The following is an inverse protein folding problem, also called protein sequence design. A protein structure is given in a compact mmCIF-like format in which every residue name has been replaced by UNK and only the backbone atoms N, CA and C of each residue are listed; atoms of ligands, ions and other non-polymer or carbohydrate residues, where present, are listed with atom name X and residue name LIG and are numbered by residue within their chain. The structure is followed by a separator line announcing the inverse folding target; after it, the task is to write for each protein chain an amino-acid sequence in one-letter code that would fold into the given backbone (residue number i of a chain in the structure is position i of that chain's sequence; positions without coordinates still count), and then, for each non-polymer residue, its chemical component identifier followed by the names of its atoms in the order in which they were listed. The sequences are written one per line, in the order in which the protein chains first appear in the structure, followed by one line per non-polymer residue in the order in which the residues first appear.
data_IF_582326915073
#
_entry.id   IF_582326915073
#
_cell.length_a   1.000
_cell.length_b   1.000
_cell.length_c   1.000
_cell.angle_alpha   90.00
_cell.angle_beta   90.00
_cell.angle_gamma   90.00
#
_symmetry.space_group_name_H-M   'P 1'
#
loop_
_entity.id
_entity.type
_entity.pdbx_description
1 polymer ?
#
# COMPACT_ATOMS: atom_id res chain seq x y z
N UNK A 1 56.27 -19.42 3.54
CA UNK A 1 55.44 -18.06 3.93
C UNK A 1 54.41 -17.76 2.99
N UNK A 2 54.12 -18.58 2.09
CA UNK A 2 52.97 -18.32 1.47
C UNK A 2 51.44 -19.05 2.05
N UNK A 3 51.29 -19.61 3.38
CA UNK A 3 49.99 -20.17 3.53
C UNK A 3 48.96 -19.32 4.11
N UNK A 4 49.22 -18.28 4.93
CA UNK A 4 48.66 -17.57 5.58
C UNK A 4 47.61 -16.67 4.27
N UNK A 5 48.13 -16.31 3.22
CA UNK A 5 47.54 -15.52 1.87
C UNK A 5 46.15 -16.41 1.48
N UNK A 6 46.29 -18.04 1.48
CA UNK A 6 45.09 -18.88 0.57
C UNK A 6 44.09 -18.81 1.52
N UNK A 7 44.12 -19.11 2.41
CA UNK A 7 43.14 -19.33 3.57
C UNK A 7 42.34 -17.81 3.93
N UNK A 8 43.03 -16.80 4.08
CA UNK A 8 42.79 -15.14 3.98
C UNK A 8 41.45 -15.05 2.89
N UNK A 9 42.48 -15.39 1.68
CA UNK A 9 41.42 -15.31 0.20
C UNK A 9 39.53 -16.35 0.34
N UNK A 10 40.14 -17.89 0.51
CA UNK A 10 38.95 -18.16 0.97
C UNK A 10 37.66 -17.95 1.78
N UNK A 11 38.46 -17.34 2.97
CA UNK A 11 37.27 -16.88 4.08
C UNK A 11 36.64 -15.48 3.56
N UNK A 12 37.53 -14.66 2.86
CA UNK A 12 36.74 -13.39 1.99
C UNK A 12 35.94 -13.71 0.55
N UNK A 13 36.18 -14.83 0.02
CA UNK A 13 35.39 -15.68 -0.96
C UNK A 13 34.31 -16.24 -0.49
N UNK A 14 34.21 -16.60 0.86
CA UNK A 14 33.18 -17.33 1.40
C UNK A 14 32.38 -16.48 1.92
N UNK A 15 32.27 -15.42 2.80
CA UNK A 15 32.11 -13.91 2.98
C UNK A 15 31.13 -13.38 2.07
N UNK A 16 31.98 -13.18 0.62
CA UNK A 16 31.29 -12.38 -0.24
C UNK A 16 30.21 -13.50 -0.91
N UNK A 17 30.17 -14.75 -0.92
CA UNK A 17 28.95 -15.88 -1.32
C UNK A 17 28.15 -15.60 -0.43
N UNK A 18 28.02 -15.50 1.15
CA UNK A 18 27.41 -15.67 1.83
C UNK A 18 26.66 -14.45 2.01
N UNK A 19 27.05 -13.23 1.76
CA UNK A 19 26.41 -12.06 1.38
C UNK A 19 25.48 -11.85 0.20
N UNK A 20 25.84 -12.41 -1.24
CA UNK A 20 25.15 -12.64 -2.23
C UNK A 20 23.69 -13.70 -2.11
N UNK A 21 24.00 -14.50 -1.36
CA UNK A 21 23.17 -15.30 -0.59
C UNK A 21 21.86 -14.33 -0.05
N UNK A 22 22.63 -14.05 0.90
CA UNK A 22 21.64 -12.94 1.73
C UNK A 22 20.81 -12.18 0.70
N UNK A 23 21.44 -11.33 0.00
CA UNK A 23 21.06 -10.29 -1.35
C UNK A 23 19.54 -10.93 -1.84
N UNK A 24 19.73 -12.11 -2.50
CA UNK A 24 19.36 -12.90 -2.72
C UNK A 24 18.29 -13.28 -2.70
N UNK A 25 18.24 -14.02 -1.19
CA UNK A 25 16.83 -14.11 -0.21
C UNK A 25 16.16 -13.14 0.16
N UNK A 26 16.52 -11.99 0.35
CA UNK A 26 15.54 -10.71 0.32
C UNK A 26 14.96 -9.96 -0.77
N UNK A 27 15.65 -10.00 -1.91
CA UNK A 27 14.94 -10.24 -3.22
C UNK A 27 13.81 -10.89 -3.46
N UNK A 28 13.75 -12.17 -3.12
CA UNK A 28 13.13 -13.02 -3.61
C UNK A 28 11.72 -12.65 -2.36
N UNK A 29 11.98 -12.44 -0.96
CA UNK A 29 11.00 -11.94 0.00
C UNK A 29 10.63 -10.65 -0.95
N UNK A 30 11.12 -9.93 -0.61
CA UNK A 30 10.27 -8.89 -1.57
C UNK A 30 9.34 -8.70 -2.62
N UNK A 31 9.87 -9.81 -3.45
CA UNK A 31 9.39 -10.15 -4.99
C UNK A 31 7.76 -10.21 -4.42
N UNK A 32 7.93 -11.34 -3.55
CA UNK A 32 6.48 -12.44 -2.92
C UNK A 32 5.77 -11.42 -2.71
N UNK A 33 6.29 -10.45 -1.67
CA UNK A 33 5.49 -9.35 -1.04
C UNK A 33 4.59 -8.35 -2.09
N UNK A 34 5.52 -7.72 -3.66
CA UNK A 34 4.56 -7.44 -4.45
C UNK A 34 4.15 -8.47 -5.33
N UNK A 35 4.21 -9.29 -5.63
CA UNK A 35 3.65 -9.88 -6.44
C UNK A 35 1.58 -10.02 -5.25
N UNK A 36 2.22 -10.50 -4.25
CA UNK A 36 0.76 -10.74 -3.17
C UNK A 36 -0.15 -9.27 -2.99
N UNK A 37 0.63 -7.99 -2.83
CA UNK A 37 0.11 -6.85 -2.91
C UNK A 37 -0.50 -6.51 -4.27
N UNK A 38 -0.04 -6.76 -5.50
CA UNK A 38 -0.25 -6.87 -6.71
C UNK A 38 -1.59 -7.66 -7.01
N UNK A 39 -2.00 -8.26 -6.25
CA UNK A 39 -2.74 -9.59 -6.64
C UNK A 39 -3.86 -8.80 -5.88
N UNK A 40 -4.25 -8.72 -4.35
CA UNK A 40 -4.93 -7.62 -3.55
C UNK A 40 -5.36 -6.47 -4.47
N UNK A 41 -5.02 -5.80 -5.01
CA UNK A 41 -4.87 -4.85 -6.11
C UNK A 41 -5.70 -5.12 -7.15
N UNK A 42 -5.20 -6.01 -7.71
CA UNK A 42 -6.32 -6.59 -9.02
C UNK A 42 -7.12 -6.99 -8.77
N UNK A 43 -7.77 -7.81 -7.60
CA UNK A 43 -9.00 -7.95 -7.57
C UNK A 43 -10.01 -7.10 -6.61
N UNK A 44 -9.61 -5.88 -6.07
CA UNK A 44 -10.04 -4.71 -5.57
C UNK A 44 -10.74 -4.25 -6.72
N UNK A 45 -9.65 -3.99 -8.01
CA UNK A 45 -9.66 -2.81 -9.17
C UNK A 45 -11.07 -3.77 -10.23
N UNK A 46 -10.82 -5.34 -10.03
CA UNK A 46 -12.08 -6.04 -10.39
C UNK A 46 -13.18 -5.91 -10.18
N UNK A 47 -13.60 -5.55 -8.65
CA UNK A 47 -14.59 -5.41 -7.76
C UNK A 47 -15.26 -4.00 -8.29
N UNK A 48 -14.02 -3.01 -9.04
CA UNK A 48 -14.97 -1.82 -8.84
C UNK A 48 -14.75 -1.21 -10.05
N UNK A 49 -14.62 -1.79 -11.17
CA UNK A 49 -14.31 -1.71 -12.53
C UNK A 49 -16.22 -1.99 -12.83
N UNK A 50 -17.26 -2.62 -12.24
CA UNK A 50 -18.85 -2.07 -12.30
C UNK A 50 -19.39 -1.41 -11.86
N UNK A 51 -18.56 -0.17 -11.73
CA UNK A 51 -18.86 1.25 -11.34
C UNK A 51 -18.96 2.33 -12.29
N UNK A 52 -17.46 1.70 -13.35
CA UNK A 52 -17.11 2.66 -14.40
C UNK A 52 -18.31 2.80 -15.53
N UNK A 53 -19.62 1.50 -15.40
CA UNK A 53 -21.03 1.98 -16.04
C UNK A 53 -21.96 2.64 -15.58
N UNK A 54 -21.42 3.21 -14.23
CA UNK A 54 -22.45 4.29 -13.27
C UNK A 54 -21.56 6.04 -13.49
N UNK A 55 -20.77 6.15 -14.09
CA UNK A 55 -19.91 7.26 -14.28
C UNK A 55 -19.01 7.72 -13.22
N UNK A 56 -18.39 6.13 -12.55
CA UNK A 56 -17.41 6.06 -12.01
C UNK A 56 -15.81 6.44 -12.85
N UNK A 57 -14.73 6.48 -12.63
CA UNK A 57 -13.46 6.39 -12.89
C UNK A 57 -12.26 6.16 -12.38
N UNK A 58 -12.12 4.88 -12.40
CA UNK A 58 -10.86 3.81 -11.72
C UNK A 58 -9.20 4.51 -12.45
N UNK A 59 -8.11 5.20 -11.50
CA UNK A 59 -7.23 5.35 -11.61
C UNK A 59 -6.23 4.24 -11.03
N UNK A 60 -5.21 3.85 -11.51
CA UNK A 60 -4.85 2.93 -10.43
C UNK A 60 -3.43 3.37 -10.64
N UNK A 61 -2.31 3.09 -9.94
CA UNK A 61 -0.43 3.37 -9.61
C UNK A 61 -0.44 5.18 -10.02
N UNK A 62 -1.12 5.46 -9.53
CA UNK A 62 -1.05 7.16 -9.40
C UNK A 62 0.10 7.88 -8.70
N UNK A 63 0.76 8.48 -9.63
CA UNK A 63 2.00 9.04 -8.49
C UNK A 63 1.06 10.62 -8.48
N UNK A 64 1.48 10.98 -7.08
CA UNK A 64 0.97 12.35 -6.91
C UNK A 64 2.20 13.62 -7.00
N UNK A 65 1.80 14.58 -8.07
CA UNK A 65 2.68 15.51 -8.22
C UNK A 65 3.34 15.84 -6.81
N UNK A 66 4.27 16.23 -6.80
CA UNK A 66 4.71 17.12 -5.26
C UNK A 66 5.05 16.71 -4.14
N UNK A 67 5.29 14.93 -4.31
CA UNK A 67 5.24 14.21 -3.31
C UNK A 67 6.30 12.81 -3.89
N UNK A 68 7.34 12.82 -2.82
CA UNK A 68 8.66 12.22 -3.35
C UNK A 68 8.37 10.40 -3.59
N UNK A 69 7.05 10.19 -3.02
CA UNK A 69 7.22 8.97 -2.15
C UNK A 69 5.67 8.05 -2.40
N UNK A 70 4.58 9.43 -2.65
CA UNK A 70 3.27 8.67 -2.59
C UNK A 70 2.89 8.15 -3.73
N UNK A 71 2.98 6.94 -4.13
CA UNK A 71 2.34 6.26 -4.99
C UNK A 71 0.64 5.96 -4.06
N UNK A 72 -0.37 7.03 -5.13
CA UNK A 72 -1.96 5.98 -4.60
C UNK A 72 -1.98 4.89 -5.37
N UNK A 73 -2.66 3.61 -4.34
CA UNK A 73 -2.74 2.63 -5.27
C UNK A 73 -4.08 3.00 -6.14
N UNK A 74 -5.20 3.39 -5.34
CA UNK A 74 -6.82 3.73 -6.91
C UNK A 74 -6.73 4.91 -6.49
N UNK A 75 -7.27 5.80 -7.28
CA UNK A 75 -8.25 7.11 -7.08
C UNK A 75 -9.57 6.56 -8.09
N UNK A 76 -10.74 6.62 -6.81
CA UNK A 76 -12.02 5.88 -7.38
C UNK A 76 -12.53 7.95 -7.88
N UNK A 77 -13.09 8.13 -8.84
CA UNK A 77 -13.61 9.15 -8.88
C UNK A 77 -15.09 9.74 -9.87
N UNK A 78 -16.12 9.89 -9.00
CA UNK A 78 -17.49 10.08 -10.27
C UNK A 78 -17.82 11.09 -8.70
N UNK A 79 -19.65 10.51 -9.66
CA UNK A 79 -20.44 11.88 -9.14
C UNK A 79 -21.01 11.95 -7.73
N UNK A 80 -20.07 10.78 -6.81
CA UNK A 80 -20.47 10.79 -4.61
C UNK A 80 -18.82 11.78 -4.31
N UNK A 81 -18.25 12.08 -5.39
CA UNK A 81 -16.54 12.78 -4.71
C UNK A 81 -15.71 12.05 -5.16
N UNK A 82 -14.37 12.12 -4.54
CA UNK A 82 -13.14 11.50 -4.88
C UNK A 82 -12.56 10.61 -3.59
N UNK A 83 -12.41 9.05 -3.65
CA UNK A 83 -12.17 8.48 -3.13
C UNK A 83 -11.01 7.82 -2.90
N UNK A 84 -9.76 7.88 -2.24
CA UNK A 84 -8.46 7.85 -2.18
C UNK A 84 -8.52 6.19 -1.23
N UNK A 85 -7.83 5.24 -2.26
CA UNK A 85 -7.86 3.70 -1.26
C UNK A 85 -6.34 3.32 -1.43
N UNK A 86 -6.42 2.84 -0.45
CA UNK A 86 -5.12 1.95 -0.20
C UNK A 86 -5.31 0.73 -0.08
N UNK A 87 -5.08 -0.28 -0.50
CA UNK A 87 -5.74 -1.99 -0.68
C UNK A 87 -3.92 -2.64 -0.21
N UNK A 88 -4.67 -3.61 1.05
CA UNK A 88 -4.20 -4.50 1.88
C UNK A 88 -4.55 -5.48 1.96
N UNK A 89 -3.56 -6.46 1.40
CA UNK A 89 -3.62 -7.81 0.94
C UNK A 89 -2.89 -8.29 2.67
N UNK A 90 -2.98 -8.21 3.83
CA UNK A 90 -2.53 -8.72 5.09
C UNK A 90 -2.80 -9.84 5.32
N UNK A 91 -2.39 -11.55 5.89
CA UNK A 91 -2.30 -12.27 6.13
C UNK A 91 -3.16 -12.28 7.70
N UNK A 92 -2.68 -11.52 8.19
CA UNK A 92 -3.80 -11.41 9.78
C UNK A 92 -4.67 -10.48 9.76
N UNK A 93 -6.01 -11.04 9.89
CA UNK A 93 -7.16 -10.00 10.00
C UNK A 93 -7.01 -8.30 10.57
N UNK A 94 -7.52 -7.34 10.08
CA UNK A 94 -7.21 -6.29 10.42
C UNK A 94 -8.68 -6.03 12.21
N UNK A 95 -7.60 -5.71 12.98
CA UNK A 95 -8.04 -4.82 13.75
C UNK A 95 -8.47 -3.19 14.01
N UNK A 96 -9.83 -3.28 14.31
CA UNK A 96 -9.59 -0.99 14.80
C UNK A 96 -10.32 -0.79 15.92
N UNK A 97 -9.65 -0.73 16.82
CA UNK A 97 -10.17 0.12 17.75
C UNK A 97 -9.93 1.14 18.68
N UNK A 98 -10.34 1.97 19.14
CA UNK A 98 -10.25 3.78 19.81
C UNK A 98 -8.97 4.27 19.04
N UNK A 99 -9.07 4.28 17.95
CA UNK A 99 -8.60 4.96 16.61
C UNK A 99 -7.13 4.47 16.36
N UNK A 100 -6.92 3.19 16.57
CA UNK A 100 -5.60 2.71 16.59
C UNK A 100 -5.98 1.24 15.74
N UNK A 101 -5.28 0.79 14.44
CA UNK A 101 -5.03 0.33 13.74
C UNK A 101 -3.94 -1.13 14.19
N UNK A 102 -4.27 -2.30 14.47
CA UNK A 102 -3.33 -3.67 14.50
C UNK A 102 -3.93 -4.51 13.56
N UNK A 103 -2.93 -5.67 13.08
CA UNK A 103 -2.82 -6.76 12.59
C UNK A 103 -2.05 -8.07 13.05
N UNK A 104 -2.75 -8.73 13.39
CA UNK A 104 -1.44 -10.11 14.28
C UNK A 104 -1.12 -9.46 15.28
N UNK A 105 -1.71 -8.69 16.44
CA UNK A 105 -1.37 -8.28 17.37
C UNK A 105 -0.01 -6.95 17.34
N UNK A 106 0.01 -6.85 16.58
CA UNK A 106 1.09 -5.35 16.01
C UNK A 106 -0.06 -4.70 15.52
N UNK A 107 0.66 -3.28 15.99
CA UNK A 107 0.24 -1.73 15.68
C UNK A 107 0.61 -1.44 14.03
N UNK A 108 0.09 -0.87 13.49
CA UNK A 108 0.04 -0.66 12.01
C UNK A 108 -0.77 1.27 11.89
N UNK A 109 -0.31 1.63 12.45
CA UNK A 109 -0.72 3.09 12.46
C UNK A 109 0.08 3.71 11.27
N UNK A 110 0.94 3.59 11.03
CA UNK A 110 2.01 4.52 10.20
C UNK A 110 0.99 3.77 8.95
N UNK A 111 0.57 3.11 8.40
CA UNK A 111 -0.24 2.99 6.84
C UNK A 111 -1.31 3.95 7.33
N UNK A 112 -2.37 4.04 8.03
CA UNK A 112 -3.18 5.53 8.47
C UNK A 112 -2.54 6.84 7.94
N UNK A 113 -1.21 7.14 8.96
CA UNK A 113 -0.52 8.16 9.03
C UNK A 113 -0.34 8.71 7.28
N UNK A 114 0.17 7.82 6.33
CA UNK A 114 0.82 7.89 5.27
C UNK A 114 -1.07 8.02 4.73
N UNK A 115 -1.25 6.85 4.46
CA UNK A 115 -3.19 7.45 3.64
C UNK A 115 -3.45 9.12 3.75
N UNK A 116 -3.81 9.33 5.13
CA UNK A 116 -3.99 10.66 5.79
C UNK A 116 -3.14 11.64 4.73
N UNK A 117 -1.50 11.36 4.97
CA UNK A 117 -0.95 12.77 4.12
C UNK A 117 -1.04 12.81 2.63
N UNK A 118 -1.09 11.36 2.10
CA UNK A 118 -2.26 11.25 0.95
C UNK A 118 -3.11 12.02 0.19
N UNK A 119 -4.11 11.84 1.29
CA UNK A 119 -5.58 12.41 1.31
C UNK A 119 -5.13 13.74 1.06
N UNK A 120 -4.27 14.73 1.88
CA UNK A 120 -4.81 15.74 2.12
C UNK A 120 -4.05 16.59 1.02
N UNK A 121 -2.75 16.01 0.66
CA UNK A 121 -2.42 16.23 -1.05
C UNK A 121 -3.85 16.30 -2.11
N UNK A 122 -4.26 15.03 -2.50
CA UNK A 122 -5.56 14.90 -3.33
C UNK A 122 -6.12 16.17 -3.05
N UNK A 123 -6.46 16.44 -1.43
CA UNK A 123 -7.84 17.74 -1.25
C UNK A 123 -7.01 18.96 -1.93
N UNK A 124 -5.74 19.08 -1.70
CA UNK A 124 -5.04 20.19 -2.04
C UNK A 124 -4.99 20.40 -3.49
N UNK A 125 -4.70 19.34 -4.38
CA UNK A 125 -4.85 19.43 -5.64
C UNK A 125 -6.31 19.44 -6.22
N UNK A 126 -7.25 19.03 -5.87
CA UNK A 126 -8.64 19.47 -6.27
C UNK A 126 -8.83 20.94 -5.67
N UNK A 127 -8.79 21.14 -4.72
CA UNK A 127 -9.01 23.09 -4.38
C UNK A 127 -8.04 23.45 -5.90
N UNK A 128 -7.22 23.41 -5.50
CA UNK A 128 -6.01 24.08 -7.30
C UNK A 128 -7.00 24.27 -8.56
N UNK A 129 -7.64 22.93 -8.38
CA UNK A 129 -7.82 23.27 -9.95
C UNK A 129 -9.39 24.38 -9.87
N UNK A 130 -9.68 25.43 -8.77
CA UNK A 130 -11.21 25.94 -8.57
C UNK A 130 -12.31 25.13 -8.91
N UNK A 131 -12.26 23.95 -8.72
CA UNK A 131 -13.58 23.48 -8.68
C UNK A 131 -14.31 23.21 -7.28
N UNK A 132 -15.65 23.17 -7.85
CA UNK A 132 -16.59 23.19 -6.44
C UNK A 132 -15.96 22.41 -4.77
N UNK A 133 -16.10 22.67 -3.60
CA UNK A 133 -15.93 21.39 -2.91
C UNK A 133 -16.07 20.46 -3.32
N UNK A 134 -14.68 19.35 -3.46
CA UNK A 134 -15.16 17.94 -3.62
C UNK A 134 -15.05 17.25 -2.44
N UNK A 135 -16.04 16.23 -1.51
CA UNK A 135 -15.39 15.50 -1.02
C UNK A 135 -14.54 14.04 -1.43
N UNK A 136 -13.20 14.31 -0.46
CA UNK A 136 -12.23 13.49 -0.84
C UNK A 136 -12.41 11.96 0.59
N UNK A 137 -12.12 11.26 0.02
CA UNK A 137 -12.79 10.44 1.13
C UNK A 137 -11.47 9.01 1.20
N UNK A 138 -10.72 9.12 2.42
CA UNK A 138 -9.43 8.32 2.34
C UNK A 138 -10.35 6.70 2.69
N UNK A 139 -10.00 5.76 1.95
CA UNK A 139 -10.32 4.57 2.12
C UNK A 139 -9.21 3.20 2.41
N UNK A 140 -9.05 2.36 3.51
CA UNK A 140 -8.25 0.99 3.54
C UNK A 140 -9.38 0.36 2.89
N UNK A 141 -8.57 -0.69 1.45
CA UNK A 141 -9.66 -1.86 1.44
C UNK A 141 -8.93 -3.22 1.51
N UNK A 142 -9.00 -4.30 2.13
CA UNK A 142 -8.30 -5.23 2.74
C UNK A 142 -9.19 -6.63 1.65
N UNK A 143 -8.63 -6.84 1.20
CA UNK A 143 -8.29 -7.96 0.46
C UNK A 143 -8.29 -9.23 1.09
N UNK A 144 -9.37 -10.38 1.08
CA UNK A 144 -9.42 -11.61 2.08
C UNK A 144 -9.94 -11.52 3.51
N UNK A 145 -10.68 -10.28 3.93
CA UNK A 145 -10.99 -10.25 4.94
C UNK A 145 -12.28 -9.20 4.86
N UNK A 146 -13.07 -9.59 6.27
CA UNK A 146 -14.31 -8.62 6.09
C UNK A 146 -14.01 -7.73 7.00
N UNK A 147 -14.64 -6.33 6.96
CA UNK A 147 -14.33 -5.55 7.61
C UNK A 147 -14.99 -4.05 7.30
N UNK A 148 -16.44 -3.35 8.31
CA UNK A 148 -16.82 -2.45 7.59
C UNK A 148 -16.35 -1.74 9.04
N UNK A 149 -15.11 -0.78 9.24
CA UNK A 149 -15.50 0.01 10.69
C UNK A 149 -14.62 1.69 10.22
N UNK A 150 -14.44 2.84 10.96
CA UNK A 150 -13.70 3.56 11.35
C UNK A 150 -12.66 3.82 11.91
N UNK A 151 -11.77 4.53 10.84
CA UNK A 151 -10.48 4.98 12.18
C UNK A 151 -10.54 6.37 11.81
N UNK A 152 -10.81 7.45 12.45
CA UNK A 152 -11.01 8.73 12.34
C UNK A 152 -12.08 8.84 11.12
N UNK A 153 -11.07 9.62 10.41
CA UNK A 153 -11.95 10.37 8.88
C UNK A 153 -11.55 8.71 7.69
N UNK A 154 -10.87 7.90 8.11
CA UNK A 154 -10.25 6.84 7.15
C UNK A 154 -11.83 5.96 7.31
N UNK A 155 -11.97 5.29 6.35
CA UNK A 155 -12.95 4.02 6.22
C UNK A 155 -12.24 2.87 6.09
N UNK A 156 -12.53 1.98 7.09
CA UNK A 156 -11.92 0.17 6.63
C UNK A 156 -13.24 -0.52 5.80
N UNK A 157 -12.43 -0.99 4.52
CA UNK A 157 -13.53 -1.72 3.93
C UNK A 157 -12.58 -3.13 3.68
N UNK A 158 -13.91 -4.21 3.62
CA UNK A 158 -13.06 -5.64 3.18
C UNK A 158 -14.40 -6.70 2.84
N UNK A 159 -13.97 -7.33 2.06
CA UNK A 159 -15.33 -8.55 1.74
C UNK A 159 -14.16 -9.77 1.44
N UNK A 160 -15.17 -10.63 1.68
CA UNK A 160 -14.31 -12.20 1.34
C UNK A 160 -14.23 -12.36 -0.16
#
# INVERSE_FOLDING_TARGET
MAAGGSASRRAQEARRQERLLRQWQTAQQQARRWEAASEGERRVAAQLLVLTARGWRLLVDCRWPGTRAANVDMLLVGPGGVFVLDVKNWRSAPEASEEKLRAGGEPRDEHAAKLLAVTKAAESAVASLGMSPVAVQPLVVFAGHRIDAGLGRIRLLGGA
#
